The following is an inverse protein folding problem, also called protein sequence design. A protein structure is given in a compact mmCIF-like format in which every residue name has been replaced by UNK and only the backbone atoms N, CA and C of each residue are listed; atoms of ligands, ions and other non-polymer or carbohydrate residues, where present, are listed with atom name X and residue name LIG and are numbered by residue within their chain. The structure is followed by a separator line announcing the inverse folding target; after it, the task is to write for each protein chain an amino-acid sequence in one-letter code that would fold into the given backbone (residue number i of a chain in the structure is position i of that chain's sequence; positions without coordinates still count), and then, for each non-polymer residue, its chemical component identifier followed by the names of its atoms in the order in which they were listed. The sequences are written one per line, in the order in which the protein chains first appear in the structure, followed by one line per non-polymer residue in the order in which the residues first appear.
data_IF_124922567085
#
_entry.id   IF_124922567085
#
_cell.length_a   1.000
_cell.length_b   1.000
_cell.length_c   1.000
_cell.angle_alpha   90.00
_cell.angle_beta   90.00
_cell.angle_gamma   90.00
#
_symmetry.space_group_name_H-M   'P 1'
#
loop_
_entity.id
_entity.type
_entity.pdbx_description
1 polymer ?
#
# COMPACT_ATOMS: atom_id res chain seq x y z
N UNK A 1 -16.51 11.69 0.86
CA UNK A 1 -16.44 10.28 1.02
C UNK A 1 -16.03 9.84 1.74
N UNK A 2 -15.59 8.61 2.73
CA UNK A 2 -14.80 7.72 3.93
C UNK A 2 -14.70 6.43 3.24
N UNK A 3 -13.53 6.39 2.82
CA UNK A 3 -12.94 4.92 2.88
C UNK A 3 -12.46 4.61 3.75
N UNK A 4 -13.16 3.39 4.39
CA UNK A 4 -12.46 2.08 5.28
C UNK A 4 -11.46 1.24 4.53
N UNK A 5 -10.07 0.95 5.12
CA UNK A 5 -9.62 -0.69 4.35
C UNK A 5 -10.17 -1.65 5.12
N UNK A 6 -11.03 -2.42 4.84
CA UNK A 6 -11.27 -3.59 4.91
C UNK A 6 -10.13 -5.34 5.25
N UNK A 7 -9.39 -4.80 4.93
CA UNK A 7 -8.10 -5.41 5.01
C UNK A 7 -8.09 -6.35 6.61
N UNK A 8 -7.98 -7.44 6.37
CA UNK A 8 -7.56 -8.43 7.73
C UNK A 8 -6.34 -7.85 8.44
N UNK A 9 -5.27 -7.60 7.80
CA UNK A 9 -3.74 -7.12 8.09
C UNK A 9 -3.97 -6.10 8.83
N UNK A 10 -4.48 -5.06 8.25
CA UNK A 10 -4.81 -3.49 8.58
C UNK A 10 -5.96 -3.66 9.97
N UNK A 11 -7.01 -4.44 10.27
CA UNK A 11 -7.53 -4.62 11.32
C UNK A 11 -6.45 -5.05 12.40
N UNK A 12 -5.60 -6.15 12.25
CA UNK A 12 -4.52 -6.75 12.82
C UNK A 12 -3.64 -5.77 13.53
N UNK A 13 -2.92 -5.45 12.67
CA UNK A 13 -1.56 -4.26 13.02
C UNK A 13 -2.46 -2.41 13.30
N UNK A 14 -3.56 -2.81 13.53
CA UNK A 14 -4.26 -1.35 14.17
C UNK A 14 -4.65 -1.42 15.87
N UNK A 15 -5.04 -2.73 16.02
CA UNK A 15 -4.36 -3.56 17.34
C UNK A 15 -3.63 -3.46 18.08
N UNK A 16 -2.63 -3.80 17.46
CA UNK A 16 -0.92 -3.67 17.99
C UNK A 16 -0.99 -2.43 18.08
N UNK A 17 -1.14 -1.28 17.27
CA UNK A 17 -0.94 -0.37 17.25
C UNK A 17 -1.58 0.58 18.82
N UNK A 18 -2.49 0.09 18.57
CA UNK A 18 -3.48 0.97 19.78
C UNK A 18 -3.13 0.43 21.22
N UNK A 19 -2.36 -1.26 21.43
CA UNK A 19 -1.69 -1.33 22.73
C UNK A 19 -0.74 -0.51 23.56
N UNK A 20 -1.30 -0.64 24.62
CA UNK A 20 -0.49 0.70 25.27
C UNK A 20 1.06 0.02 25.72
N UNK A 21 1.03 -1.62 25.72
CA UNK A 21 2.11 -1.92 25.81
C UNK A 21 3.59 -2.07 24.91
N UNK A 22 3.03 -1.84 23.83
CA UNK A 22 3.48 -1.65 22.18
C UNK A 22 4.99 -0.55 22.44
N UNK A 23 6.37 -0.73 22.06
CA UNK A 23 7.35 -0.19 22.11
C UNK A 23 7.55 0.61 21.26
N UNK A 24 8.13 2.19 21.38
CA UNK A 24 8.10 3.12 20.38
C UNK A 24 9.12 2.61 18.94
N UNK A 25 9.94 1.73 19.48
CA UNK A 25 10.19 1.06 18.00
C UNK A 25 8.87 0.72 16.99
N UNK A 26 8.59 -0.52 17.68
CA UNK A 26 7.60 -1.54 16.98
C UNK A 26 6.28 -0.58 16.38
N UNK A 27 5.62 0.47 17.35
CA UNK A 27 5.01 1.44 16.88
C UNK A 27 5.20 2.11 15.08
N UNK A 28 6.75 2.94 15.61
CA UNK A 28 6.79 3.00 14.88
C UNK A 28 6.76 2.06 13.02
N UNK A 29 7.10 0.93 13.05
CA UNK A 29 7.99 0.05 12.34
C UNK A 29 6.01 -0.38 12.39
N UNK A 30 4.89 -0.32 13.05
CA UNK A 30 4.01 -0.71 12.38
C UNK A 30 2.85 0.36 11.87
N UNK A 31 3.25 1.89 11.93
CA UNK A 31 3.13 2.47 11.37
C UNK A 31 3.25 2.81 9.83
N UNK A 32 4.06 2.54 9.48
CA UNK A 32 4.76 2.62 8.08
C UNK A 32 4.33 1.69 7.75
N UNK A 33 4.08 0.31 8.04
CA UNK A 33 3.62 -0.56 7.54
C UNK A 33 2.06 -0.65 6.83
N UNK A 34 1.25 -0.40 8.15
CA UNK A 34 -0.05 0.70 7.54
C UNK A 34 0.11 1.81 6.77
N UNK A 35 0.64 2.57 6.51
CA UNK A 35 1.08 3.66 5.78
C UNK A 35 0.66 3.22 4.57
N UNK A 36 1.87 2.05 4.02
CA UNK A 36 2.44 1.20 2.92
C UNK A 36 0.96 0.38 2.47
N UNK A 37 0.03 -0.34 3.08
CA UNK A 37 -0.80 -0.73 2.78
C UNK A 37 -2.39 0.03 2.40
N UNK A 38 -2.44 1.19 3.32
CA UNK A 38 -3.21 2.50 3.00
C UNK A 38 -2.80 3.01 1.75
N UNK A 39 -1.56 3.22 1.13
CA UNK A 39 -1.46 4.18 -0.12
C UNK A 39 -1.71 3.16 -0.81
N UNK A 40 -1.51 1.78 -1.11
CA UNK A 40 -1.62 0.75 -2.29
C UNK A 40 -3.38 0.61 -2.15
N UNK A 41 -3.97 0.64 -1.38
CA UNK A 41 -5.47 0.73 -1.45
C UNK A 41 -5.85 2.22 -1.92
N UNK A 42 -5.14 3.43 -1.34
CA UNK A 42 -5.77 4.22 -2.08
C UNK A 42 -5.21 4.78 -3.99
N UNK A 43 -3.83 4.28 -4.14
CA UNK A 43 -3.83 4.23 -5.01
C UNK A 43 -4.13 3.07 -6.35
N UNK A 44 -5.17 2.70 -5.86
CA UNK A 44 -5.86 1.54 -7.05
C UNK A 44 -6.72 2.25 -7.65
N UNK A 45 -7.34 3.36 -8.30
CA UNK A 45 -7.82 3.80 -9.09
C UNK A 45 -7.07 4.62 -10.13
N UNK A 46 -5.41 5.08 -9.51
CA UNK A 46 -5.05 5.59 -10.36
C UNK A 46 -5.01 5.41 -12.02
N UNK A 47 -5.02 6.75 -13.21
CA UNK A 47 -4.80 6.58 -14.23
C UNK A 47 -3.71 6.43 -14.89
N UNK A 48 -3.55 5.82 -15.54
CA UNK A 48 -2.19 4.98 -16.25
C UNK A 48 -2.25 5.53 -17.57
N UNK A 49 -0.98 5.79 -18.22
CA UNK A 49 -1.09 6.10 -19.54
C UNK A 49 -0.20 4.85 -20.41
N UNK A 50 -0.79 4.48 -21.23
CA UNK A 50 0.19 3.23 -22.87
C UNK A 50 1.26 3.99 -22.65
N UNK A 51 2.34 2.94 -22.50
CA UNK A 51 3.56 3.03 -23.11
C UNK A 51 3.97 1.69 -23.90
N UNK A 52 5.41 2.12 -24.67
CA UNK A 52 5.83 0.67 -26.00
C UNK A 52 7.24 0.67 -24.52
N UNK A 53 7.76 -0.40 -24.53
CA UNK A 53 8.62 -0.63 -23.72
C UNK A 53 9.39 -1.75 -24.54
N UNK A 54 10.89 -1.66 -24.68
CA UNK A 54 11.97 -2.70 -25.57
C UNK A 54 12.02 -3.89 -23.94
N UNK A 55 11.59 -5.31 -24.31
CA UNK A 55 12.21 -6.46 -23.71
C UNK A 55 12.89 -7.13 -24.17
N UNK A 56 13.92 -7.86 -23.44
CA UNK A 56 15.14 -8.96 -23.78
C UNK A 56 14.01 -9.89 -24.92
N UNK A 57 12.86 -9.86 -25.29
CA UNK A 57 12.28 -10.90 -26.03
C UNK A 57 11.33 -10.10 -26.92
N UNK A 58 11.78 -8.81 -26.97
CA UNK A 58 11.08 -7.54 -28.66
C UNK A 58 10.27 -7.02 -27.27
N UNK A 59 9.50 -5.70 -28.43
CA UNK A 59 8.64 -4.79 -27.90
C UNK A 59 7.57 -5.08 -27.55
N UNK A 60 7.04 -4.51 -26.13
CA UNK A 60 5.47 -4.83 -25.28
C UNK A 60 5.37 -3.49 -25.29
N UNK A 61 3.72 -3.49 -24.71
CA UNK A 61 3.27 -2.62 -24.31
C UNK A 61 2.93 -2.47 -22.51
N UNK A 62 3.15 -1.56 -22.40
CA UNK A 62 3.35 -0.85 -20.51
C UNK A 62 2.36 -0.39 -20.25
N UNK A 63 2.51 0.37 -19.09
CA UNK A 63 1.60 1.38 -18.29
C UNK A 63 2.31 2.17 -17.39
N UNK A 64 2.75 3.32 -17.33
CA UNK A 64 2.86 4.10 -16.42
C UNK A 64 1.67 5.31 -15.69
N UNK A 65 2.37 5.57 -14.45
CA UNK A 65 1.69 6.84 -13.96
C UNK A 65 1.89 7.85 -14.31
#
# INVERSE_FOLDING_TARGET
MVYESKHPLTRHKLALLRDSDTKSKQFRELVRELSLMLAYEATQDLTLTTISVETPMGTAVGEEL
#
